data_IF_686043883857
#
_entry.id   IF_686043883857
#
_cell.length_a   1.000
_cell.length_b   1.000
_cell.length_c   1.000
_cell.angle_alpha   90.00
_cell.angle_beta   90.00
_cell.angle_gamma   90.00
#
_symmetry.space_group_name_H-M   'P 1'
#
loop_
_entity.id
_entity.type
_entity.pdbx_description
1 polymer ?
#
# COMPACT_ATOMS: atom_id res chain seq x y z
N UNK A 1 -1.51 54.37 12.60
CA UNK A 1 -1.66 52.48 12.88
C UNK A 1 -2.17 52.45 11.74
N UNK A 2 -0.95 52.10 10.53
CA UNK A 2 -1.96 51.58 9.13
C UNK A 2 -0.91 50.65 8.03
N UNK A 3 0.27 50.11 9.41
CA UNK A 3 0.91 49.43 8.90
C UNK A 3 1.12 47.58 9.38
N UNK A 4 0.43 46.94 10.34
CA UNK A 4 0.53 46.06 11.16
C UNK A 4 -0.43 44.94 10.28
N UNK A 5 -1.24 45.06 9.25
CA UNK A 5 -1.89 44.38 9.00
C UNK A 5 -1.45 43.22 7.93
N UNK A 6 -0.33 43.60 7.46
CA UNK A 6 0.24 42.55 6.02
C UNK A 6 0.83 41.73 6.26
N UNK A 7 1.13 41.80 7.27
CA UNK A 7 2.74 40.12 8.05
C UNK A 7 2.02 39.23 8.09
N UNK A 8 0.69 39.28 8.60
CA UNK A 8 0.08 37.90 8.81
C UNK A 8 -0.37 36.84 7.72
N UNK A 9 -0.92 37.65 6.98
CA UNK A 9 -0.84 36.94 5.43
C UNK A 9 0.22 35.89 4.04
N UNK A 10 1.37 36.05 5.04
CA UNK A 10 2.33 36.00 4.23
C UNK A 10 3.33 34.87 4.74
N UNK A 11 3.25 33.81 5.66
CA UNK A 11 3.25 32.86 6.23
C UNK A 11 2.71 31.83 5.92
N UNK A 12 1.48 31.20 4.27
CA UNK A 12 0.83 30.30 4.31
C UNK A 12 1.35 29.71 2.69
N UNK A 13 2.59 30.35 2.49
CA UNK A 13 3.29 30.52 1.24
C UNK A 13 4.43 29.26 1.38
N UNK A 14 4.45 28.02 2.81
CA UNK A 14 5.70 27.32 2.70
C UNK A 14 5.07 26.33 1.08
N UNK A 15 6.63 25.36 0.72
CA UNK A 15 6.33 25.25 -0.28
C UNK A 15 5.42 23.75 -0.85
N UNK A 16 4.40 23.94 -1.19
CA UNK A 16 3.35 23.40 -1.76
C UNK A 16 4.00 22.65 -3.49
N UNK A 17 5.06 22.45 -3.30
CA UNK A 17 5.63 21.22 -4.81
C UNK A 17 6.09 20.28 -4.27
N UNK A 18 5.54 18.89 -3.37
CA UNK A 18 6.46 17.93 -4.03
C UNK A 18 5.95 16.63 -2.80
N UNK A 19 5.04 17.09 -2.06
CA UNK A 19 3.80 16.28 -1.24
C UNK A 19 2.91 15.64 -2.20
N UNK A 20 2.19 16.16 -3.12
CA UNK A 20 1.13 15.35 -4.21
C UNK A 20 1.37 14.16 -5.12
N UNK A 21 3.04 14.33 -5.79
CA UNK A 21 3.21 12.96 -6.71
C UNK A 21 3.94 11.81 -5.85
N UNK A 22 4.52 12.27 -4.69
CA UNK A 22 4.57 11.11 -3.82
C UNK A 22 3.90 10.50 -3.54
N UNK A 23 2.84 10.59 -2.92
CA UNK A 23 1.33 10.10 -2.07
C UNK A 23 0.35 9.84 -3.45
N UNK A 24 0.40 10.23 -4.52
CA UNK A 24 -0.24 9.54 -5.11
C UNK A 24 0.43 8.28 -6.18
N UNK A 25 1.44 8.40 -6.63
CA UNK A 25 2.56 7.32 -6.98
C UNK A 25 2.36 5.96 -6.20
N UNK A 26 2.41 6.32 -4.50
CA UNK A 26 2.03 4.95 -3.47
C UNK A 26 0.62 4.69 -3.59
N UNK A 27 0.00 5.40 -3.31
CA UNK A 27 -1.57 4.75 -3.67
C UNK A 27 -2.00 3.83 -4.88
N UNK A 28 -1.54 4.58 -5.75
CA UNK A 28 -1.43 3.73 -7.49
C UNK A 28 -0.64 2.44 -7.15
N UNK A 29 0.43 2.07 -6.37
CA UNK A 29 1.01 0.83 -6.37
C UNK A 29 0.02 0.14 -5.36
N UNK A 30 -0.21 0.55 -4.51
CA UNK A 30 -0.98 -0.35 -3.45
C UNK A 30 -2.33 -1.16 -4.40
N UNK A 31 -3.40 0.08 -4.79
CA UNK A 31 -4.37 -0.06 -5.91
C UNK A 31 -4.17 -0.99 -6.72
N UNK A 32 -2.93 -0.81 -7.74
CA UNK A 32 -2.73 -1.63 -8.77
C UNK A 32 -2.11 -3.19 -8.17
N UNK A 33 -1.43 -3.96 -6.92
CA UNK A 33 -1.40 -5.07 -6.69
C UNK A 33 -2.61 -5.29 -6.12
N UNK A 34 -3.79 -4.95 -5.21
CA UNK A 34 -4.66 -5.43 -4.96
C UNK A 34 -5.65 -5.45 -5.61
N UNK A 35 -5.75 -4.93 -7.42
CA UNK A 35 -6.59 -5.00 -8.47
C UNK A 35 -5.80 -6.01 -9.33
N UNK A 36 -4.55 -6.35 -9.16
CA UNK A 36 -3.99 -7.70 -9.59
C UNK A 36 -4.18 -8.75 -9.14
N UNK A 37 -4.55 -8.57 -7.41
CA UNK A 37 -5.12 -10.04 -6.64
C UNK A 37 -6.59 -10.51 -7.09
N UNK A 38 -7.42 -9.53 -7.05
CA UNK A 38 -8.63 -9.68 -6.98
C UNK A 38 -9.03 -9.74 -8.62
N UNK A 39 -8.32 -9.43 -9.76
CA UNK A 39 -8.47 -9.72 -11.28
C UNK A 39 -8.50 -11.24 -11.01
N UNK A 40 -7.09 -11.54 -10.86
CA UNK A 40 -6.48 -12.96 -11.03
C UNK A 40 -7.11 -14.01 -10.50
N UNK A 41 -6.90 -13.99 -8.49
CA UNK A 41 -7.32 -14.79 -7.26
C UNK A 41 -8.33 -14.98 -7.38
N UNK A 42 -9.06 -13.20 -7.34
CA UNK A 42 -10.58 -13.20 -7.00
C UNK A 42 -10.77 -12.85 -5.44
N UNK A 43 -9.69 -12.87 -4.86
CA UNK A 43 -9.48 -12.34 -3.29
C UNK A 43 -9.57 -10.72 -2.93
N UNK A 44 -10.15 -10.66 -2.06
CA UNK A 44 -10.70 -8.64 -1.57
C UNK A 44 -9.11 -9.10 -0.41
N UNK A 45 -8.74 -8.14 -1.04
CA UNK A 45 -6.98 -7.82 -0.41
C UNK A 45 -6.82 -6.14 0.46
N UNK A 46 -5.80 -6.40 0.86
CA UNK A 46 -5.05 -5.09 1.05
C UNK A 46 -3.19 -5.23 1.33
N UNK A 47 -3.37 -4.26 0.87
CA UNK A 47 -1.50 -4.28 0.29
C UNK A 47 -0.57 -3.13 0.64
N UNK A 48 0.33 -3.52 1.55
CA UNK A 48 0.90 -2.86 2.50
C UNK A 48 2.39 -2.58 2.22
N UNK A 49 3.03 -1.89 2.51
CA UNK A 49 4.73 -2.18 1.85
C UNK A 49 5.51 -0.61 3.04
N UNK A 50 7.26 -0.47 3.08
CA UNK A 50 7.66 0.48 3.13
C UNK A 50 8.90 0.57 2.67
N UNK A 51 9.14 2.12 2.36
CA UNK A 51 10.23 2.20 1.95
C UNK A 51 11.18 2.96 2.78
N UNK A 52 12.24 3.14 2.78
CA UNK A 52 13.02 3.43 4.01
C UNK A 52 14.39 4.06 3.08
N UNK A 53 15.10 5.13 3.21
CA UNK A 53 15.92 5.56 2.24
C UNK A 53 15.65 5.69 0.82
N UNK A 54 14.30 5.50 0.24
CA UNK A 54 14.19 5.25 -1.08
C UNK A 54 14.17 3.85 -1.97
N UNK A 55 14.34 2.82 -0.68
CA UNK A 55 14.36 1.00 -0.80
C UNK A 55 13.72 0.73 -0.33
N UNK A 56 13.12 0.03 -1.13
CA UNK A 56 11.68 -1.18 -0.74
C UNK A 56 12.43 -2.32 0.24
N UNK A 57 11.95 -1.89 1.98
CA UNK A 57 12.35 -2.12 2.35
C UNK A 57 11.25 -4.09 2.69
N UNK A 58 9.91 -3.37 3.08
CA UNK A 58 9.12 -4.81 3.39
C UNK A 58 7.96 -4.17 2.42
N UNK A 59 7.27 -5.32 2.15
CA UNK A 59 5.65 -5.57 1.38
C UNK A 59 4.81 -6.79 2.52
N UNK A 60 3.25 -6.20 2.67
CA UNK A 60 2.60 -7.11 3.32
C UNK A 60 1.61 -7.17 2.57
N UNK A 61 1.28 -8.40 2.05
CA UNK A 61 -0.11 -8.79 1.47
C UNK A 61 -1.41 -8.98 2.79
N UNK A 62 -1.94 -8.65 2.81
CA UNK A 62 -3.20 -8.64 3.81
C UNK A 62 -4.20 -9.56 2.63
N UNK A 63 -4.93 -10.95 3.74
CA UNK A 63 -5.82 -11.59 2.57
C UNK A 63 -6.93 -12.17 4.02
N UNK A 64 -8.11 -12.06 3.42
CA UNK A 64 -8.95 -12.59 4.42
C UNK A 64 -9.16 -14.08 4.69
N UNK A 65 -9.47 -14.96 5.65
CA UNK A 65 -9.09 -16.37 5.70
C UNK A 65 -10.33 -16.99 4.86
N UNK A 66 -11.18 -16.25 4.86
CA UNK A 66 -12.74 -16.95 3.97
C UNK A 66 -12.75 -16.99 2.78
N UNK A 67 -11.85 -16.14 1.93
CA UNK A 67 -11.57 -15.94 -0.08
C UNK A 67 -10.08 -17.46 0.54
N UNK A 68 -9.51 -17.80 1.25
CA UNK A 68 -8.06 -18.67 1.25
C UNK A 68 -8.01 -19.65 1.52
N UNK A 69 -9.07 -20.18 2.06
CA UNK A 69 -9.01 -20.96 2.94
C UNK A 69 -8.69 -22.49 2.27
N UNK A 70 -8.80 -22.63 1.50
CA UNK A 70 -8.18 -23.97 0.81
C UNK A 70 -6.75 -23.66 -0.15
N UNK A 71 -6.63 -22.21 -0.02
CA UNK A 71 -5.51 -21.85 -0.85
C UNK A 71 -3.84 -22.14 0.25
N UNK A 72 -2.92 -23.41 -0.78
CA UNK A 72 -1.81 -23.12 -0.52
C UNK A 72 -0.99 -22.36 0.10
N UNK A 73 0.12 -22.31 0.96
CA UNK A 73 1.23 -21.29 1.06
C UNK A 73 1.84 -21.21 -0.20
N UNK A 74 2.36 -21.84 -0.92
CA UNK A 74 3.01 -21.69 -2.23
C UNK A 74 2.20 -21.18 -2.90
N UNK A 75 0.72 -20.98 -3.08
CA UNK A 75 0.24 -20.37 -3.83
C UNK A 75 -0.07 -18.58 -3.32
N UNK A 76 -0.45 -18.76 -2.27
CA UNK A 76 -0.17 -16.98 -1.51
C UNK A 76 1.10 -16.24 -1.86
N UNK A 77 2.51 -17.14 -1.74
CA UNK A 77 3.66 -16.68 -2.12
C UNK A 77 3.63 -15.93 -3.56
N UNK A 78 3.40 -16.70 -4.65
CA UNK A 78 3.46 -16.58 -5.61
C UNK A 78 2.53 -15.62 -5.67
N UNK A 79 1.18 -15.84 -5.28
CA UNK A 79 0.31 -14.32 -5.52
C UNK A 79 1.36 -12.87 -5.01
N UNK A 80 1.93 -12.72 -3.57
CA UNK A 80 2.69 -11.93 -3.60
C UNK A 80 3.59 -11.21 -4.42
N UNK A 81 4.53 -12.85 -4.93
CA UNK A 81 5.49 -12.55 -5.51
C UNK A 81 4.45 -11.57 -6.55
N UNK A 82 4.19 -12.39 -7.10
CA UNK A 82 3.50 -11.26 -8.81
C UNK A 82 2.84 -10.30 -8.62
N UNK A 83 2.20 -9.53 -7.39
CA UNK A 83 1.94 -8.45 -6.69
C UNK A 83 2.79 -7.42 -7.16
N UNK A 84 3.64 -7.89 -5.96
CA UNK A 84 5.38 -7.35 -5.96
C UNK A 84 5.97 -6.72 -7.14
N UNK A 85 5.84 -7.95 -8.02
CA UNK A 85 6.98 -7.72 -9.21
C UNK A 85 5.92 -6.63 -10.41
N UNK A 86 4.24 -6.68 -10.19
CA UNK A 86 3.94 -5.57 -11.17
C UNK A 86 3.67 -3.90 -10.19
N UNK A 87 3.57 -4.05 -9.47
CA UNK A 87 3.49 -2.86 -8.37
C UNK A 87 5.04 -2.07 -7.96
N UNK A 88 6.47 -2.68 -8.46
CA UNK A 88 7.40 -2.14 -7.80
C UNK A 88 8.62 -3.07 -8.64
N UNK A 89 8.88 -2.02 -9.54
CA UNK A 89 11.16 -2.47 -10.14
C UNK A 89 11.70 -2.64 -9.49
N UNK A 90 11.73 -2.49 -8.17
CA UNK A 90 12.55 -3.08 -7.00
C UNK A 90 12.55 -4.61 -6.09
N UNK A 91 12.74 -5.42 -5.35
CA UNK A 91 12.56 -6.61 -5.08
C UNK A 91 12.88 -6.04 -3.37
N UNK A 92 11.51 -6.45 -2.50
CA UNK A 92 11.91 -6.31 -1.46
C UNK A 92 12.60 -7.39 -0.77
N UNK A 93 13.30 -6.61 0.65
CA UNK A 93 14.00 -8.07 1.55
C UNK A 93 13.02 -8.60 1.85
N UNK A 94 11.68 -8.19 2.43
CA UNK A 94 11.01 -9.22 3.08
C UNK A 94 9.26 -9.03 2.36
N UNK A 95 8.67 -10.01 2.30
CA UNK A 95 7.61 -10.20 2.31
C UNK A 95 6.62 -11.13 2.86
N UNK A 96 5.89 -10.37 3.61
CA UNK A 96 5.06 -10.57 5.21
C UNK A 96 3.56 -10.75 3.87
N UNK A 97 3.12 -12.08 4.49
CA UNK A 97 1.51 -12.61 4.08
C UNK A 97 0.81 -13.04 5.84
N UNK A 98 -0.36 -11.91 5.67
CA UNK A 98 -0.95 -11.87 7.05
C UNK A 98 -2.51 -12.76 6.45
N UNK A 99 -2.97 -13.73 6.84
CA UNK A 99 -4.45 -13.96 6.77
C UNK A 99 -5.11 -13.75 8.06
N UNK A 100 -6.23 -12.82 7.73
CA UNK A 100 -6.91 -12.51 8.60
C UNK A 100 -8.53 -12.92 8.75
N UNK A 101 -9.16 -13.37 10.10
CA UNK A 101 -10.48 -13.59 10.17
C UNK A 101 -11.15 -12.22 10.35
N UNK A 102 -12.40 -12.19 9.65
CA UNK A 102 -13.14 -11.26 9.72
C UNK A 102 -14.25 -11.86 11.03
N UNK A 103 -14.54 -10.47 11.68
CA UNK A 103 -15.08 -10.75 12.74
C UNK A 103 -16.50 -11.12 13.14
N UNK A 104 -17.07 -11.12 11.95
CA UNK A 104 -18.46 -11.59 11.71
C UNK A 104 -18.47 -13.35 11.57
N UNK A 105 -17.74 -13.86 11.50
CA UNK A 105 -17.21 -15.44 11.30
C UNK A 105 -17.12 -15.97 12.33
N UNK A 106 -16.65 -15.22 13.37
CA UNK A 106 -16.18 -15.71 15.06
C UNK A 106 -17.67 -15.70 15.79
N UNK A 107 -18.53 -16.84 15.49
CA UNK A 107 -19.92 -17.26 16.37
C UNK A 107 -19.90 -17.80 17.52
#
# INVERSE_FOLDING_TARGET
MRSVIAIFFMLILLPGCDIGEGISGMLEKQKLAEQHIKSKYGWESNFGYSIVNGELQQVTLVVFSNEVRQTTVEDLELAAAEAVTLAFDEKPQAIFIQIVSQPELLK
#
